data_IF_590367629452
#
_entry.id   IF_590367629452
#
_cell.length_a   1.000
_cell.length_b   1.000
_cell.length_c   1.000
_cell.angle_alpha   90.00
_cell.angle_beta   90.00
_cell.angle_gamma   90.00
#
_symmetry.space_group_name_H-M   'P 1'
#
loop_
_entity.id
_entity.type
_entity.pdbx_description
1 polymer ?
#
# COMPACT_ATOMS: atom_id res chain seq x y z
N UNK A 1 -19.61 -3.59 -13.21
CA UNK A 1 -19.95 -5.09 -12.23
C UNK A 1 -18.45 -5.35 -12.15
N UNK A 2 -18.08 -5.77 -10.90
CA UNK A 2 -16.84 -6.41 -10.73
C UNK A 2 -16.84 -7.58 -9.87
N UNK A 3 -15.50 -8.79 -10.11
CA UNK A 3 -16.05 -9.83 -9.57
C UNK A 3 -15.03 -10.79 -9.91
N UNK A 4 -14.35 -11.03 -8.98
CA UNK A 4 -13.21 -12.44 -8.31
C UNK A 4 -13.68 -14.14 -8.10
N UNK A 5 -12.77 -14.44 -8.89
CA UNK A 5 -12.95 -15.82 -8.86
C UNK A 5 -11.35 -16.63 -8.64
N UNK A 6 -11.38 -18.29 -8.24
CA UNK A 6 -10.60 -18.86 -7.95
C UNK A 6 -10.28 -20.06 -8.46
N UNK A 7 -9.56 -20.86 -8.82
CA UNK A 7 -9.11 -22.36 -9.67
C UNK A 7 -8.75 -22.94 -8.85
N UNK A 8 -8.78 -23.96 -7.97
CA UNK A 8 -7.41 -24.67 -7.46
C UNK A 8 -7.80 -26.22 -7.66
N UNK A 9 -6.56 -26.49 -8.28
CA UNK A 9 -6.78 -27.90 -8.30
C UNK A 9 -5.25 -28.88 -8.30
N UNK A 10 -4.96 -29.83 -8.52
CA UNK A 10 -3.74 -30.53 -8.01
C UNK A 10 -2.76 -30.17 -8.70
N UNK A 11 -2.51 -29.51 -9.88
CA UNK A 11 -1.71 -29.15 -10.88
C UNK A 11 -1.97 -27.50 -10.93
N UNK A 12 -3.35 -26.77 -10.67
CA UNK A 12 -2.70 -25.85 -10.93
C UNK A 12 -3.82 -24.70 -9.76
N UNK A 13 -3.07 -23.57 -9.23
CA UNK A 13 -3.95 -22.35 -8.56
C UNK A 13 -4.27 -20.84 -9.31
N UNK A 14 -4.95 -20.59 -9.54
CA UNK A 14 -5.41 -19.76 -10.65
C UNK A 14 -5.94 -18.71 -9.98
N UNK A 15 -6.34 -17.43 -10.84
CA UNK A 15 -7.40 -16.42 -10.22
C UNK A 15 -7.62 -16.10 -11.80
N UNK A 16 -9.09 -15.21 -11.78
CA UNK A 16 -9.65 -14.89 -12.38
C UNK A 16 -10.46 -13.74 -11.70
N UNK A 17 -10.11 -12.45 -13.05
CA UNK A 17 -11.42 -11.70 -12.06
C UNK A 17 -12.06 -10.73 -13.30
N UNK A 18 -12.90 -10.09 -13.00
CA UNK A 18 -13.54 -9.17 -14.41
C UNK A 18 -14.41 -8.16 -13.76
N UNK A 19 -14.23 -6.69 -14.51
CA UNK A 19 -14.75 -5.41 -14.39
C UNK A 19 -15.45 -5.03 -15.58
N UNK A 20 -16.40 -4.84 -15.57
CA UNK A 20 -17.32 -3.85 -16.52
C UNK A 20 -17.65 -2.55 -16.02
N UNK A 21 -17.61 -1.37 -16.83
CA UNK A 21 -17.72 -0.17 -17.02
C UNK A 21 -18.15 0.43 -18.10
N UNK A 22 -19.56 1.24 -18.42
CA UNK A 22 -20.03 1.41 -19.51
C UNK A 22 -19.88 0.12 -21.05
N UNK A 23 -19.90 0.10 -22.10
CA UNK A 23 -19.66 -0.36 -23.04
C UNK A 23 -18.49 -1.36 -23.25
N UNK A 24 -17.42 -0.81 -21.79
CA UNK A 24 -16.23 -2.14 -21.68
C UNK A 24 -16.41 -3.10 -20.83
N UNK A 25 -15.35 -4.20 -21.08
CA UNK A 25 -14.74 -4.50 -19.35
C UNK A 25 -13.80 -5.00 -19.78
N UNK A 26 -12.91 -5.51 -18.72
CA UNK A 26 -11.58 -6.25 -18.74
C UNK A 26 -11.42 -7.20 -17.24
N UNK A 27 -10.73 -8.62 -18.04
CA UNK A 27 -10.48 -9.24 -17.62
C UNK A 27 -9.20 -9.56 -17.04
N UNK A 28 -8.92 -9.96 -15.94
CA UNK A 28 -7.44 -9.97 -15.20
C UNK A 28 -7.18 -11.77 -15.12
N UNK A 29 -6.49 -12.37 -15.69
CA UNK A 29 -5.73 -13.69 -15.12
C UNK A 29 -4.78 -14.13 -15.40
N UNK A 30 -4.74 -15.25 -14.16
CA UNK A 30 -3.03 -15.68 -14.23
C UNK A 30 -3.04 -16.70 -13.52
N UNK A 31 -1.87 -17.22 -12.61
CA UNK A 31 -1.46 -18.15 -11.55
C UNK A 31 -1.72 -16.89 -10.63
N UNK A 32 -1.86 -17.87 -8.95
CA UNK A 32 -2.16 -16.91 -7.95
C UNK A 32 -0.62 -16.53 -7.86
N UNK A 33 -0.32 -15.45 -7.08
CA UNK A 33 1.38 -14.66 -7.05
C UNK A 33 1.68 -14.35 -8.68
N UNK A 34 1.27 -14.14 -9.44
CA UNK A 34 1.34 -14.11 -10.94
C UNK A 34 0.76 -12.13 -11.02
N UNK A 35 1.12 -11.29 -11.84
CA UNK A 35 0.29 -10.32 -12.35
C UNK A 35 -0.30 -10.49 -12.92
N UNK A 36 -0.32 -11.67 -13.94
CA UNK A 36 -1.32 -12.53 -14.85
C UNK A 36 -1.46 -11.56 -16.48
N UNK A 37 -2.52 -11.49 -17.24
CA UNK A 37 -2.92 -10.97 -18.27
C UNK A 37 -3.69 -10.56 -18.17
N UNK A 38 -4.20 -9.39 -18.76
CA UNK A 38 -4.90 -7.98 -19.14
C UNK A 38 -5.30 -8.46 -20.37
N UNK A 39 -6.76 -8.35 -20.69
CA UNK A 39 -7.98 -8.53 -21.75
C UNK A 39 -8.61 -7.31 -21.57
N UNK A 40 -8.95 -6.73 -22.57
CA UNK A 40 -10.13 -5.15 -23.07
C UNK A 40 -10.61 -5.21 -23.76
N UNK A 41 -12.01 -5.44 -23.57
CA UNK A 41 -13.41 -5.52 -24.65
C UNK A 41 -14.21 -4.41 -24.30
N UNK A 42 -14.46 -4.54 -25.94
CA UNK A 42 -16.11 -3.03 -26.18
C UNK A 42 -16.89 -3.63 -27.28
N UNK A 43 -18.08 -3.15 -26.82
CA UNK A 43 -18.93 -3.25 -27.76
C UNK A 43 -19.83 -2.10 -27.77
N UNK A 44 -20.98 -2.20 -28.84
CA UNK A 44 -21.71 -1.55 -29.16
C UNK A 44 -23.01 -0.74 -28.26
N UNK A 45 -23.15 -1.29 -26.89
CA UNK A 45 -23.91 -1.28 -26.09
C UNK A 45 -23.31 -1.68 -24.80
N UNK A 46 -23.62 -1.10 -23.64
CA UNK A 46 -24.13 -1.37 -22.27
C UNK A 46 -24.81 -2.72 -21.78
N UNK A 47 -25.72 -3.02 -22.50
CA UNK A 47 -26.36 -4.80 -22.65
C UNK A 47 -26.03 -5.53 -22.68
N UNK A 48 -24.94 -5.62 -24.08
CA UNK A 48 -24.84 -6.40 -25.24
C UNK A 48 -23.33 -6.93 -24.06
N UNK A 49 -22.49 -5.66 -23.60
CA UNK A 49 -21.10 -5.71 -22.59
C UNK A 49 -21.53 -6.61 -21.52
N UNK A 50 -22.82 -6.24 -20.58
CA UNK A 50 -23.25 -6.92 -19.52
C UNK A 50 -23.26 -8.75 -19.85
N UNK A 51 -24.31 -8.41 -20.92
CA UNK A 51 -24.38 -9.92 -21.61
C UNK A 51 -23.18 -11.25 -21.67
N UNK A 52 -22.17 -10.58 -22.08
CA UNK A 52 -21.02 -11.00 -22.62
C UNK A 52 -20.17 -11.33 -21.29
N UNK A 53 -20.29 -10.11 -20.42
CA UNK A 53 -18.95 -10.47 -19.37
C UNK A 53 -20.19 -11.23 -18.22
N UNK A 54 -21.84 -11.29 -17.98
CA UNK A 54 -22.48 -12.77 -17.67
C UNK A 54 -21.77 -14.40 -18.46
N UNK A 55 -22.35 -14.01 -19.71
CA UNK A 55 -21.45 -15.52 -20.18
C UNK A 55 -20.15 -16.35 -20.04
N UNK A 56 -19.11 -15.12 -20.15
CA UNK A 56 -17.97 -15.85 -19.43
C UNK A 56 -17.66 -16.08 -18.20
N UNK A 57 -18.17 -15.36 -17.15
CA UNK A 57 -18.52 -15.70 -15.46
C UNK A 57 -19.29 -17.13 -14.95
N UNK A 58 -20.84 -17.03 -16.03
CA UNK A 58 -21.14 -18.57 -16.47
C UNK A 58 -20.40 -19.47 -16.78
N UNK A 59 -19.83 -19.39 -17.87
CA UNK A 59 -18.45 -20.26 -18.43
C UNK A 59 -16.95 -20.79 -17.42
N UNK A 60 -16.70 -19.64 -16.71
CA UNK A 60 -15.51 -20.10 -15.45
C UNK A 60 -16.39 -20.52 -13.95
N UNK A 61 -17.31 -20.47 -14.14
CA UNK A 61 -17.94 -21.32 -12.90
C UNK A 61 -18.12 -22.46 -13.56
N UNK A 62 -18.60 -22.82 -14.31
CA UNK A 62 -18.86 -24.01 -14.86
C UNK A 62 -17.40 -25.12 -15.03
N UNK A 63 -16.18 -24.25 -15.49
CA UNK A 63 -14.78 -24.53 -15.28
C UNK A 63 -14.46 -24.81 -13.85
N UNK A 64 -15.48 -24.92 -12.85
CA UNK A 64 -15.36 -25.08 -11.53
C UNK A 64 -14.58 -23.92 -10.85
N UNK A 65 -14.11 -22.63 -11.52
CA UNK A 65 -13.87 -21.24 -10.63
C UNK A 65 -14.89 -21.36 -9.38
N UNK A 66 -14.43 -20.78 -7.96
CA UNK A 66 -15.22 -20.54 -6.94
C UNK A 66 -14.84 -18.61 -7.00
N UNK A 67 -16.48 -18.26 -7.02
CA UNK A 67 -16.30 -16.65 -6.82
C UNK A 67 -15.65 -16.65 -5.21
N UNK A 68 -14.94 -15.64 -4.97
CA UNK A 68 -14.30 -15.04 -3.93
C UNK A 68 -14.71 -13.52 -3.29
N UNK A 69 -15.47 -13.06 -2.29
CA UNK A 69 -15.82 -11.88 -1.85
C UNK A 69 -14.80 -11.21 -1.19
N UNK A 70 -13.14 -11.54 -0.51
CA UNK A 70 -12.25 -10.86 -0.07
C UNK A 70 -11.04 -10.64 -0.71
N UNK A 71 -10.99 -11.17 -2.73
CA UNK A 71 -9.90 -10.46 -3.86
C UNK A 71 -9.57 -8.78 -3.09
N UNK A 72 -8.00 -8.82 -2.82
CA UNK A 72 -7.63 -7.91 -2.67
C UNK A 72 -7.24 -6.99 -3.78
N UNK A 73 -8.20 -6.45 -4.43
CA UNK A 73 -8.07 -5.62 -5.81
C UNK A 73 -6.89 -4.11 -5.55
N UNK A 74 -6.64 -4.01 -4.49
CA UNK A 74 -5.98 -2.52 -3.72
C UNK A 74 -4.49 -2.95 -3.41
N UNK A 75 -3.68 -4.12 -3.23
CA UNK A 75 -2.65 -5.19 -3.36
C UNK A 75 -2.28 -5.05 -5.43
N UNK A 76 -2.69 -4.80 -5.96
CA UNK A 76 -2.74 -5.57 -7.30
C UNK A 76 -1.27 -4.35 -8.15
N UNK A 77 -1.22 -5.21 -9.28
CA UNK A 77 -0.08 -4.39 -10.19
C UNK A 77 -1.58 -4.42 -11.61
N UNK A 78 -1.80 -3.13 -11.79
CA UNK A 78 -2.77 -2.74 -12.72
C UNK A 78 -1.78 -2.88 -14.16
N UNK A 79 -2.15 -3.27 -15.78
CA UNK A 79 -1.23 -2.76 -16.12
C UNK A 79 -2.26 -2.98 -17.76
N UNK A 80 -1.87 -2.13 -18.73
CA UNK A 80 -2.51 -2.22 -20.13
C UNK A 80 -2.58 -3.66 -20.67
N UNK A 81 -3.59 -4.00 -21.69
CA UNK A 81 -3.88 -5.40 -22.66
C UNK A 81 -2.72 -5.06 -24.27
N UNK A 82 -1.93 -5.48 -24.14
CA UNK A 82 -0.86 -5.71 -25.10
C UNK A 82 -1.02 -5.42 -26.21
N UNK A 83 -2.14 -5.78 -26.53
CA UNK A 83 -3.14 -5.93 -27.92
C UNK A 83 -4.44 -4.53 -28.28
N UNK A 84 -4.21 -3.66 -26.84
CA UNK A 84 -5.16 -2.32 -26.87
C UNK A 84 -4.31 -1.38 -26.52
N UNK A 85 -4.80 0.01 -26.56
CA UNK A 85 -4.12 1.11 -26.31
C UNK A 85 -4.29 1.26 -24.71
N UNK A 86 -3.48 2.22 -23.90
CA UNK A 86 -3.51 3.03 -22.48
C UNK A 86 -5.73 2.96 -22.47
N UNK A 87 -6.05 2.24 -21.90
CA UNK A 87 -7.13 3.02 -20.96
C UNK A 87 -7.58 2.87 -19.47
N UNK A 88 -8.65 2.93 -18.89
CA UNK A 88 -9.07 3.56 -17.82
C UNK A 88 -9.14 2.21 -17.11
N UNK A 89 -9.98 0.99 -17.51
CA UNK A 89 -10.45 -0.14 -16.96
C UNK A 89 -8.79 -0.60 -16.68
N UNK A 90 -7.90 -0.50 -17.03
CA UNK A 90 -6.27 -1.19 -17.04
C UNK A 90 -5.92 -0.49 -15.76
N UNK A 91 -6.25 0.62 -15.52
CA UNK A 91 -6.07 1.71 -14.25
C UNK A 91 -6.33 0.84 -13.24
N UNK A 92 -5.01 1.05 -11.90
CA UNK A 92 -5.73 0.77 -10.73
C UNK A 92 -7.02 2.16 -10.14
N UNK A 93 -7.29 1.09 -9.15
CA UNK A 93 -9.01 1.99 -8.39
C UNK A 93 -8.51 3.00 -7.91
N UNK A 94 -7.31 3.84 -6.96
CA UNK A 94 -6.94 4.82 -6.68
C UNK A 94 -6.48 5.73 -7.75
N UNK A 95 -6.07 5.41 -8.77
CA UNK A 95 -5.78 6.26 -10.18
C UNK A 95 -6.74 6.73 -10.58
N UNK A 96 -8.23 5.38 -10.87
CA UNK A 96 -9.12 5.90 -11.47
C UNK A 96 -10.03 6.95 -10.76
N UNK A 97 -9.91 7.08 -9.24
CA UNK A 97 -10.78 7.81 -8.52
C UNK A 97 -10.29 9.04 -8.34
N UNK A 98 -9.13 9.06 -8.40
CA UNK A 98 -8.60 10.34 -8.32
C UNK A 98 -8.27 11.52 -9.81
N UNK A 99 -7.76 10.28 -11.20
CA UNK A 99 -7.60 11.33 -12.16
C UNK A 99 -8.57 11.02 -13.09
N UNK A 100 -9.71 11.69 -13.27
CA UNK A 100 -10.95 11.48 -13.66
C UNK A 100 -11.06 11.76 -15.23
N UNK A 101 -10.04 12.40 -15.51
CA UNK A 101 -10.13 13.01 -16.95
C UNK A 101 -9.52 11.70 -17.71
N UNK A 102 -10.38 11.21 -18.49
CA UNK A 102 -9.88 9.85 -18.78
C UNK A 102 -8.84 10.16 -20.33
N UNK A 103 -9.79 11.38 -20.91
CA UNK A 103 -8.69 11.89 -22.24
C UNK A 103 -7.39 12.83 -22.08
N UNK A 104 -7.43 12.59 -21.07
CA UNK A 104 -6.07 13.71 -20.71
C UNK A 104 -5.03 12.11 -19.83
N UNK A 105 -5.66 11.19 -18.98
CA UNK A 105 -4.68 10.55 -18.48
C UNK A 105 -4.14 9.18 -19.29
N UNK A 106 -5.52 8.57 -20.32
CA UNK A 106 -5.13 7.80 -21.00
C UNK A 106 -4.89 7.82 -22.34
N UNK A 107 -4.57 9.28 -22.88
CA UNK A 107 -4.66 9.92 -24.37
C UNK A 107 -3.01 9.12 -24.63
N UNK A 108 -2.82 8.32 -25.34
CA UNK A 108 -1.60 8.37 -26.23
C UNK A 108 -1.38 8.87 -27.73
N UNK A 109 -1.82 10.20 -27.90
CA UNK A 109 -1.60 10.62 -28.96
C UNK A 109 -1.56 12.01 -28.96
N UNK A 110 -1.76 12.68 -27.51
CA UNK A 110 -1.48 14.25 -27.23
C UNK A 110 0.28 14.28 -26.37
N UNK A 111 0.87 15.30 -27.11
CA UNK A 111 1.99 14.82 -26.92
C UNK A 111 2.66 15.76 -25.22
N UNK A 112 1.55 16.79 -24.96
CA UNK A 112 1.59 17.15 -23.54
C UNK A 112 0.95 15.81 -22.33
N UNK A 113 0.14 14.90 -22.76
CA UNK A 113 -0.21 14.26 -21.74
C UNK A 113 0.79 13.11 -21.33
N UNK A 114 0.23 12.49 -19.98
CA UNK A 114 2.01 12.01 -19.23
C UNK A 114 2.25 10.57 -20.10
N UNK A 115 1.35 10.10 -21.37
CA UNK A 115 1.55 8.75 -22.08
C UNK A 115 1.67 8.76 -23.52
N UNK A 116 1.09 10.08 -23.78
CA UNK A 116 0.82 10.28 -25.60
C UNK A 116 1.86 10.90 -26.13
N UNK A 117 3.15 11.52 -25.75
CA UNK A 117 4.58 11.22 -26.11
C UNK A 117 4.95 9.90 -26.41
N UNK A 118 5.92 10.20 -27.25
CA UNK A 118 6.74 8.92 -27.56
C UNK A 118 7.72 8.21 -25.52
N UNK A 119 8.33 9.35 -25.54
CA UNK A 119 9.03 9.21 -24.50
C UNK A 119 8.04 8.95 -23.36
N UNK A 120 6.95 9.25 -23.17
CA UNK A 120 5.90 9.09 -21.90
C UNK A 120 5.38 7.51 -21.81
N UNK A 121 5.20 7.29 -23.49
CA UNK A 121 5.01 5.58 -23.44
C UNK A 121 5.68 4.77 -23.75
N UNK A 122 7.17 5.07 -24.02
CA UNK A 122 8.09 4.41 -23.41
C UNK A 122 8.69 4.04 -22.10
N UNK A 123 8.50 5.27 -22.20
CA UNK A 123 8.41 4.88 -19.97
C UNK A 123 7.62 3.97 -19.63
N UNK A 124 5.84 4.16 -19.92
CA UNK A 124 5.09 3.26 -19.37
C UNK A 124 5.23 2.03 -19.75
N UNK A 125 5.95 1.44 -20.80
CA UNK A 125 6.06 0.28 -21.49
C UNK A 125 7.27 -0.42 -20.76
N UNK A 126 8.46 0.47 -20.44
CA UNK A 126 9.37 0.17 -19.97
C UNK A 126 9.10 -0.51 -18.02
N UNK A 127 8.66 0.31 -17.89
CA UNK A 127 7.66 0.34 -16.66
C UNK A 127 7.47 -1.39 -16.38
N UNK A 128 6.55 -1.69 -16.92
CA UNK A 128 5.67 -2.47 -17.06
C UNK A 128 6.64 -3.93 -17.44
N UNK A 129 7.25 -4.10 -18.55
CA UNK A 129 8.20 -5.19 -19.11
C UNK A 129 8.94 -5.55 -17.78
N UNK A 130 9.79 -4.27 -17.22
CA UNK A 130 10.73 -4.39 -16.04
C UNK A 130 10.10 -4.79 -14.61
N UNK A 131 8.51 -4.54 -14.59
CA UNK A 131 8.10 -5.29 -13.38
C UNK A 131 7.85 -6.88 -13.54
N UNK A 132 7.31 -7.07 -14.60
CA UNK A 132 7.27 -8.50 -15.02
C UNK A 132 8.05 -9.40 -14.46
N UNK A 133 9.54 -8.81 -14.90
CA UNK A 133 10.79 -9.30 -14.68
C UNK A 133 11.69 -9.11 -13.33
N UNK A 134 11.53 -8.20 -13.04
CA UNK A 134 11.60 -7.74 -11.25
C UNK A 134 10.27 -7.00 -10.35
N UNK A 135 9.93 -7.73 -9.42
CA UNK A 135 8.93 -7.21 -8.66
C UNK A 135 9.24 -6.14 -8.12
N UNK A 136 11.10 -6.07 -7.73
CA UNK A 136 11.88 -5.03 -6.87
C UNK A 136 11.98 -3.84 -7.30
N UNK A 137 10.95 -3.20 -8.34
CA UNK A 137 11.42 -2.64 -9.27
C UNK A 137 11.32 -1.09 -8.40
N UNK A 138 12.31 -0.29 -8.16
CA UNK A 138 12.53 1.00 -8.03
C UNK A 138 11.94 2.15 -8.64
N UNK A 139 10.82 2.72 -9.13
CA UNK A 139 10.03 3.65 -9.15
C UNK A 139 10.97 5.16 -9.35
N UNK A 140 11.74 5.24 -7.80
CA UNK A 140 12.25 6.51 -7.75
C UNK A 140 13.42 6.63 -8.12
N UNK A 141 14.02 5.53 -8.53
CA UNK A 141 15.79 5.49 -8.97
C UNK A 141 15.37 5.29 -10.48
N UNK A 142 14.28 4.95 -11.05
CA UNK A 142 14.17 4.32 -12.65
C UNK A 142 14.14 5.48 -13.65
N UNK A 143 14.05 6.56 -13.24
CA UNK A 143 14.15 8.19 -14.60
C UNK A 143 15.77 8.35 -14.77
N UNK A 144 16.51 8.33 -13.32
CA UNK A 144 18.19 8.54 -14.05
C UNK A 144 18.26 7.51 -14.26
N UNK A 145 18.47 6.05 -13.53
CA UNK A 145 18.51 4.74 -14.39
C UNK A 145 18.64 4.65 -15.82
N UNK A 146 16.79 4.95 -16.43
CA UNK A 146 16.51 4.44 -17.79
C UNK A 146 17.29 6.07 -18.69
N UNK A 147 17.43 6.74 -18.38
CA UNK A 147 18.47 7.96 -19.12
C UNK A 147 19.82 8.15 -19.10
N UNK A 148 20.10 7.62 -18.10
CA UNK A 148 22.35 7.33 -18.08
C UNK A 148 22.37 6.43 -18.41
N UNK A 149 21.45 5.30 -18.31
CA UNK A 149 22.24 3.76 -18.64
C UNK A 149 21.61 3.04 -19.88
N UNK A 150 20.26 3.34 -19.87
CA UNK A 150 19.70 2.63 -21.42
C UNK A 150 19.78 3.87 -22.25
N UNK A 151 19.49 5.09 -22.00
CA UNK A 151 19.75 5.85 -23.31
C UNK A 151 21.03 7.02 -23.97
N UNK A 152 21.88 6.63 -22.53
CA UNK A 152 23.16 7.06 -22.78
C UNK A 152 23.23 8.97 -22.74
N UNK A 153 22.20 9.18 -22.20
CA UNK A 153 21.81 11.02 -21.94
C UNK A 153 22.21 11.06 -20.74
N UNK A 154 22.37 12.56 -20.56
CA UNK A 154 22.77 13.16 -19.15
C UNK A 154 21.43 13.24 -18.57
N UNK A 155 21.09 12.79 -17.18
CA UNK A 155 20.05 13.08 -16.53
C UNK A 155 20.07 14.56 -15.69
N UNK A 156 19.31 15.21 -15.60
CA UNK A 156 18.99 16.77 -15.33
C UNK A 156 17.73 16.22 -13.93
N UNK A 157 18.25 16.31 -12.63
CA UNK A 157 17.92 16.40 -11.63
C UNK A 157 17.03 17.37 -11.60
N UNK A 158 15.51 17.05 -11.17
CA UNK A 158 14.45 18.41 -11.15
C UNK A 158 15.02 19.43 -9.70
N UNK A 159 15.20 20.25 -9.66
CA UNK A 159 15.52 21.09 -8.32
C UNK A 159 14.81 22.37 -8.34
N UNK A 160 14.59 22.88 -7.48
CA UNK A 160 14.41 24.22 -7.51
C UNK A 160 15.06 25.47 -8.20
N UNK A 161 14.48 26.28 -9.31
CA UNK A 161 15.02 27.13 -9.88
C UNK A 161 15.48 28.46 -9.12
N UNK A 162 16.17 28.91 -8.76
CA UNK A 162 16.35 30.25 -8.00
C UNK A 162 16.99 31.65 -8.67
N UNK A 163 17.73 30.89 -9.91
CA UNK A 163 18.41 31.96 -10.44
C UNK A 163 17.88 32.11 -12.14
N UNK A 164 16.34 32.44 -12.35
CA UNK A 164 15.97 32.44 -14.15
C UNK A 164 16.82 32.50 -14.78
N UNK A 165 17.60 33.79 -14.99
CA UNK A 165 18.44 34.20 -15.75
C UNK A 165 19.50 33.44 -16.00
N UNK A 166 20.49 32.83 -14.79
CA UNK A 166 21.37 31.95 -15.22
C UNK A 166 20.76 30.73 -16.06
N UNK A 167 19.90 29.89 -15.43
CA UNK A 167 18.98 28.73 -16.04
C UNK A 167 18.79 29.22 -17.28
N UNK A 168 18.68 30.31 -18.33
CA UNK A 168 17.98 30.41 -19.42
C UNK A 168 19.16 31.18 -19.95
N UNK A 169 20.21 31.45 -19.18
CA UNK A 169 21.95 31.17 -20.51
C UNK A 169 21.67 29.53 -20.53
N UNK A 170 21.63 28.88 -19.52
CA UNK A 170 21.80 27.19 -19.83
C UNK A 170 21.29 26.49 -20.54
N UNK A 171 20.31 26.58 -20.55
CA UNK A 171 19.37 26.01 -22.02
C UNK A 171 19.83 26.36 -23.07
N UNK A 172 20.56 27.50 -24.03
CA UNK A 172 20.90 27.25 -24.92
C UNK A 172 22.73 26.63 -25.13
N UNK A 173 23.24 26.26 -24.03
CA UNK A 173 24.14 25.27 -24.17
C UNK A 173 23.87 24.22 -24.74
N UNK A 174 24.46 23.92 -25.99
CA UNK A 174 24.35 22.61 -26.59
C UNK A 174 25.35 21.12 -26.75
N UNK A 175 25.34 20.34 -26.34
CA UNK A 175 26.21 19.18 -26.04
C UNK A 175 25.31 18.11 -27.27
N UNK A 176 26.37 17.44 -27.90
CA UNK A 176 26.76 16.22 -28.79
C UNK A 176 25.36 16.87 -29.94
N UNK A 177 25.14 18.07 -30.08
CA UNK A 177 23.99 18.51 -31.20
C UNK A 177 22.47 18.82 -30.91
N UNK A 178 22.26 18.17 -29.32
CA UNK A 178 21.05 18.69 -28.61
C UNK A 178 21.33 19.98 -28.04
N UNK A 179 20.38 20.72 -27.88
CA UNK A 179 19.92 21.69 -26.66
C UNK A 179 20.18 21.57 -25.32
N UNK A 180 20.40 21.79 -24.79
CA UNK A 180 20.44 21.67 -22.59
C UNK A 180 18.92 21.82 -22.12
N UNK A 181 17.99 22.95 -23.00
CA UNK A 181 16.34 22.27 -22.87
C UNK A 181 16.05 21.00 -23.71
N UNK A 182 16.54 20.74 -24.54
CA UNK A 182 16.12 19.30 -25.03
C UNK A 182 16.45 17.97 -23.95
N UNK A 183 17.36 18.22 -23.82
CA UNK A 183 17.83 16.99 -22.28
C UNK A 183 17.14 17.16 -21.49
N UNK A 184 17.12 18.95 -20.99
CA UNK A 184 16.50 18.76 -19.76
C UNK A 184 14.97 18.39 -19.78
N UNK A 185 13.72 18.65 -20.85
CA UNK A 185 12.44 18.32 -21.34
C UNK A 185 12.81 17.05 -21.24
N UNK A 186 13.63 15.90 -22.12
CA UNK A 186 13.40 14.65 -22.04
C UNK A 186 13.54 13.84 -20.31
N UNK A 187 14.67 14.87 -19.38
CA UNK A 187 14.42 14.06 -18.28
C UNK A 187 13.24 14.19 -17.16
N UNK A 188 12.63 15.82 -17.64
CA UNK A 188 11.82 15.99 -16.57
C UNK A 188 10.34 15.25 -17.65
N UNK A 189 10.42 15.20 -18.38
CA UNK A 189 9.22 14.04 -19.15
C UNK A 189 9.48 12.53 -18.39
N UNK A 190 10.45 11.94 -18.60
CA UNK A 190 10.52 10.83 -18.11
C UNK A 190 10.40 10.65 -16.42
N UNK A 191 10.35 11.61 -15.64
CA UNK A 191 9.92 11.52 -14.21
C UNK A 191 8.21 11.69 -14.34
N UNK A 192 8.16 12.52 -14.64
CA UNK A 192 6.51 13.17 -15.00
C UNK A 192 5.63 11.54 -15.45
N UNK A 193 6.29 11.02 -16.67
CA UNK A 193 5.40 9.92 -16.92
C UNK A 193 6.00 8.67 -15.96
N UNK A 194 6.78 8.59 -15.20
CA UNK A 194 7.56 7.71 -14.34
C UNK A 194 6.30 7.65 -13.05
N UNK A 195 6.46 8.85 -12.77
CA UNK A 195 5.30 9.36 -11.49
C UNK A 195 3.66 8.84 -11.93
N UNK A 196 3.41 9.22 -12.90
CA UNK A 196 1.67 8.70 -13.15
C UNK A 196 1.69 7.09 -13.40
N UNK A 197 2.70 6.70 -14.30
CA UNK A 197 2.83 5.35 -14.49
C UNK A 197 2.65 4.35 -12.99
N UNK A 198 3.30 4.89 -11.90
CA UNK A 198 3.88 4.47 -10.48
C UNK A 198 2.05 4.41 -10.33
N UNK A 199 1.65 5.50 -10.09
CA UNK A 199 0.16 5.55 -9.83
C UNK A 199 -0.86 4.90 -10.83
N UNK A 200 -1.17 4.51 -11.86
CA UNK A 200 -1.65 4.19 -12.64
C UNK A 200 -1.69 2.67 -12.65
N UNK A 201 -0.55 2.05 -12.19
CA UNK A 201 -0.27 0.59 -12.26
C UNK A 201 -0.44 0.22 -10.56
N UNK A 202 0.11 0.85 -9.69
CA UNK A 202 -0.05 0.42 -8.47
C UNK A 202 -1.05 1.15 -7.20
N UNK A 203 -1.78 2.08 -7.62
CA UNK A 203 -2.54 3.11 -6.78
C UNK A 203 -1.82 3.90 -5.58
N UNK A 204 -0.45 4.05 -5.96
CA UNK A 204 0.45 4.67 -4.86
C UNK A 204 1.63 5.43 -5.13
N UNK A 205 2.30 6.59 -4.89
CA UNK A 205 3.51 7.62 -5.30
C UNK A 205 4.61 7.09 -4.39
N UNK A 206 5.78 7.34 -4.87
CA UNK A 206 6.72 7.46 -4.21
C UNK A 206 6.92 9.13 -3.78
N UNK A 207 7.02 9.45 -2.41
CA UNK A 207 6.78 11.33 -1.96
C UNK A 207 8.05 11.63 -2.58
N UNK A 208 9.29 11.50 -2.95
CA UNK A 208 10.39 11.49 -3.51
C UNK A 208 10.20 11.81 -4.52
N UNK A 209 9.78 10.64 -5.51
CA UNK A 209 9.50 10.96 -7.25
C UNK A 209 8.21 11.90 -7.20
N UNK A 210 6.92 11.82 -7.10
CA UNK A 210 6.22 12.95 -6.45
C UNK A 210 6.46 14.50 -6.00
N UNK A 211 7.56 14.48 -5.38
CA UNK A 211 8.16 15.83 -5.23
C UNK A 211 9.21 16.49 -6.91
N UNK A 212 9.68 14.91 -7.37
CA UNK A 212 10.85 15.56 -8.13
C UNK A 212 9.59 15.63 -10.07
N UNK A 213 8.47 15.12 -10.11
CA UNK A 213 7.75 15.14 -10.87
C UNK A 213 6.90 16.22 -10.81
N UNK A 214 6.71 17.01 -9.22
CA UNK A 214 6.03 18.30 -9.47
C UNK A 214 6.86 19.24 -9.57
N UNK A 215 8.52 19.43 -9.48
CA UNK A 215 9.20 20.08 -9.80
C UNK A 215 9.96 20.13 -11.68
N UNK A 216 9.23 19.22 -12.10
CA UNK A 216 9.34 18.63 -13.66
C UNK A 216 8.56 19.19 -13.90
N UNK A 217 7.68 19.57 -13.91
CA UNK A 217 6.39 19.74 -13.87
C UNK A 217 6.20 21.76 -14.03
N UNK A 218 6.72 22.39 -12.82
CA UNK A 218 7.43 23.57 -12.65
C UNK A 218 8.07 23.68 -13.78
N UNK A 219 9.15 23.50 -14.23
CA UNK A 219 10.58 23.85 -14.72
C UNK A 219 9.64 23.53 -16.60
N UNK A 220 9.21 22.67 -16.72
CA UNK A 220 8.65 23.03 -18.16
C UNK A 220 7.86 24.08 -18.16
N UNK A 221 7.16 24.57 -17.61
CA UNK A 221 6.49 25.37 -17.52
C UNK A 221 7.53 26.76 -17.75
N UNK A 222 8.35 27.02 -16.81
CA UNK A 222 9.61 27.95 -16.98
C UNK A 222 10.19 27.81 -18.26
N UNK A 223 10.46 27.06 -18.27
CA UNK A 223 11.60 26.39 -19.88
C UNK A 223 10.36 26.64 -21.17
N UNK A 224 9.21 26.78 -21.22
CA UNK A 224 8.21 27.30 -21.96
C UNK A 224 8.28 28.89 -21.99
N UNK A 225 7.82 29.23 -20.48
CA UNK A 225 7.83 31.17 -20.36
C UNK A 225 9.33 31.41 -21.13
N UNK A 226 10.62 31.04 -20.84
CA UNK A 226 11.43 31.37 -21.65
C UNK A 226 11.69 31.28 -22.99
N UNK A 227 11.68 30.54 -23.22
CA UNK A 227 11.65 30.10 -25.02
C UNK A 227 10.40 30.89 -25.34
N UNK A 228 9.24 31.37 -24.70
CA UNK A 228 8.41 31.92 -25.63
C UNK A 228 7.12 30.64 -26.15
N UNK A 229 7.34 29.20 -25.96
CA UNK A 229 6.48 28.82 -25.47
C UNK A 229 5.03 29.02 -24.98
N UNK A 230 3.87 28.74 -25.80
CA UNK A 230 3.04 29.13 -25.15
C UNK A 230 2.43 28.41 -23.88
N UNK A 231 1.92 29.06 -22.69
CA UNK A 231 0.79 28.17 -21.40
C UNK A 231 0.34 27.03 -22.25
N UNK A 232 0.42 25.77 -21.00
CA UNK A 232 0.28 24.72 -21.25
C UNK A 232 -0.96 24.44 -19.82
N UNK A 233 -2.06 24.37 -20.35
CA UNK A 233 -3.19 23.87 -19.50
C UNK A 233 -3.58 22.54 -19.32
N UNK A 234 -2.74 21.77 -19.86
CA UNK A 234 -2.54 20.47 -19.87
C UNK A 234 -1.60 20.44 -18.51
N UNK A 235 -0.14 20.84 -18.64
CA UNK A 235 1.07 21.05 -17.89
C UNK A 235 0.11 21.28 -16.49
N UNK A 236 -0.11 22.66 -16.23
CA UNK A 236 -1.20 22.63 -14.87
C UNK A 236 -1.96 22.29 -14.40
N UNK A 237 -2.89 21.36 -14.88
CA UNK A 237 -3.75 20.43 -14.72
C UNK A 237 -3.07 18.98 -14.15
N UNK A 238 -2.26 18.72 -14.86
CA UNK A 238 -1.34 17.57 -14.26
C UNK A 238 -0.58 17.95 -12.91
N UNK A 239 -0.06 18.94 -12.87
CA UNK A 239 0.49 19.60 -11.14
C UNK A 239 -0.58 19.61 -10.53
N UNK A 240 -1.89 20.30 -10.47
CA UNK A 240 -2.77 20.61 -9.80
C UNK A 240 -3.73 19.09 -9.37
N UNK A 241 -3.40 17.99 -9.96
CA UNK A 241 -3.88 16.52 -9.87
C UNK A 241 -2.88 15.81 -9.37
N UNK A 242 -1.63 15.96 -9.45
CA UNK A 242 -0.95 15.59 -8.45
C UNK A 242 -0.14 15.97 -7.35
N UNK A 243 -0.22 17.01 -7.16
CA UNK A 243 0.09 18.13 -5.58
C UNK A 243 -1.09 17.26 -5.22
N UNK A 244 -2.61 17.09 -5.08
CA UNK A 244 -3.59 16.55 -4.35
C UNK A 244 -3.58 15.34 -4.12
N UNK A 245 -2.65 14.42 -4.87
CA UNK A 245 -3.14 13.15 -5.01
C UNK A 245 -2.16 12.41 -3.84
N UNK A 246 -3.19 11.58 -2.87
CA UNK A 246 -2.37 11.30 -1.41
C UNK A 246 -2.69 9.67 -1.30
N UNK A 247 -1.41 9.58 -0.78
CA UNK A 247 -1.71 7.35 -0.67
C UNK A 247 -2.15 7.18 0.63
N UNK A 248 -3.35 6.24 -0.17
CA UNK A 248 -3.87 5.92 0.90
C UNK A 248 -3.67 5.49 2.22
N UNK A 249 -3.75 6.33 3.52
CA UNK A 249 -3.21 5.82 4.64
C UNK A 249 -3.44 4.12 5.14
N UNK A 250 -2.25 3.90 5.04
CA UNK A 250 -2.72 2.41 5.82
C UNK A 250 -2.74 2.41 6.88
N UNK A 251 -4.14 2.28 7.60
CA UNK A 251 -4.73 2.24 9.13
C UNK A 251 -3.11 1.32 9.53
N UNK A 252 -2.53 1.54 10.76
CA UNK A 252 -1.42 0.85 11.68
C UNK A 252 -2.39 0.29 12.68
N UNK A 253 -3.31 -0.71 11.84
CA UNK A 253 -4.25 -1.66 12.67
C UNK A 253 -3.62 -3.06 12.42
N UNK A 254 -3.07 -3.48 13.99
CA UNK A 254 -2.69 -5.26 13.69
C UNK A 254 -3.70 -6.04 12.79
N UNK A 255 -2.93 -7.08 12.07
CA UNK A 255 -4.20 -7.93 11.19
C UNK A 255 -5.07 -8.87 12.12
N UNK A 256 -4.65 -9.29 13.52
CA UNK A 256 -5.55 -9.78 13.84
C UNK A 256 -6.46 -9.43 14.99
N UNK A 257 -6.50 -8.04 14.84
CA UNK A 257 -7.61 -7.10 15.55
C UNK A 257 -8.02 -6.77 14.40
N UNK A 258 -7.79 -6.52 13.35
CA UNK A 258 -9.33 -5.97 12.14
C UNK A 258 -10.32 -5.53 12.26
N UNK A 259 -10.64 -6.98 13.06
CA UNK A 259 -12.54 -6.95 13.11
C UNK A 259 -12.85 -6.71 14.29
N UNK A 260 -11.73 -6.40 15.33
CA UNK A 260 -12.03 -6.71 16.57
C UNK A 260 -12.14 -4.94 17.15
N UNK A 261 -12.40 -4.11 16.54
CA UNK A 261 -11.83 -2.97 16.81
C UNK A 261 -13.09 -1.50 16.15
N UNK A 262 -13.26 -0.63 17.38
CA UNK A 262 -13.65 0.31 16.86
C UNK A 262 -13.26 1.86 17.46
N UNK A 263 -14.02 2.85 16.82
CA UNK A 263 -13.30 4.27 17.48
C UNK A 263 -11.77 4.31 17.12
N UNK A 264 -11.35 4.03 15.90
CA UNK A 264 -9.44 4.15 15.74
C UNK A 264 -9.28 5.73 15.43
N UNK A 265 -8.29 5.82 16.32
CA UNK A 265 -8.00 7.52 16.05
C UNK A 265 -6.13 7.34 15.87
N UNK A 266 -5.72 8.23 15.07
CA UNK A 266 -4.02 7.76 15.10
C UNK A 266 -3.42 9.33 15.28
N UNK A 267 -2.71 9.26 16.89
CA UNK A 267 -2.27 10.67 17.17
C UNK A 267 -0.81 10.46 17.23
N UNK A 268 -0.06 10.62 18.45
CA UNK A 268 1.07 10.16 19.16
C UNK A 268 0.93 8.52 19.18
N UNK A 269 -0.41 7.78 19.46
CA UNK A 269 -0.32 6.39 18.91
C UNK A 269 -1.52 6.29 18.29
N UNK A 270 -1.39 4.69 17.68
CA UNK A 270 -2.71 4.16 17.45
C UNK A 270 -3.45 3.93 18.41
N UNK A 271 -4.78 4.24 18.68
CA UNK A 271 -5.43 4.19 19.82
C UNK A 271 -6.64 3.89 18.73
N UNK A 272 -7.03 2.44 19.25
CA UNK A 272 -8.54 1.90 19.34
C UNK A 272 -8.95 0.81 20.55
N UNK A 273 -10.67 1.10 20.34
CA UNK A 273 -11.66 0.24 21.42
C UNK A 273 -11.65 -1.10 20.93
N UNK A 274 -11.60 -1.97 21.66
CA UNK A 274 -11.58 -3.52 21.55
C UNK A 274 -13.27 -3.83 21.40
N UNK A 275 -13.71 -4.58 20.17
CA UNK A 275 -15.10 -4.87 20.55
C UNK A 275 -15.20 -5.91 20.08
N UNK A 276 -16.00 -7.16 20.17
CA UNK A 276 -16.52 -8.36 19.84
C UNK A 276 -16.79 -8.31 18.94
N UNK A 277 -17.10 -9.29 18.14
CA UNK A 277 -17.71 -9.52 16.53
C UNK A 277 -19.47 -9.13 16.53
N UNK A 278 -19.66 -9.16 17.76
CA UNK A 278 -20.99 -8.95 18.04
C UNK A 278 -21.79 -7.36 18.11
N UNK A 279 -20.42 -6.54 18.15
CA UNK A 279 -20.26 -4.87 18.72
C UNK A 279 -20.41 -4.61 20.02
N UNK A 280 -20.26 -5.55 21.04
CA UNK A 280 -19.83 -5.22 22.48
C UNK A 280 -18.59 -4.35 22.73
N UNK A 281 -18.68 -4.09 23.37
CA UNK A 281 -17.63 -2.95 24.07
C UNK A 281 -16.88 -3.46 25.58
N UNK A 282 -17.91 -3.70 26.51
CA UNK A 282 -17.76 -3.96 27.77
C UNK A 282 -17.19 -5.62 27.95
N UNK A 283 -15.96 -5.82 27.74
CA UNK A 283 -15.50 -7.01 28.03
C UNK A 283 -14.79 -7.32 29.20
N UNK A 284 -14.61 -8.35 29.60
CA UNK A 284 -14.18 -8.96 30.58
C UNK A 284 -12.40 -9.00 30.08
N UNK A 285 -10.86 -8.81 30.72
CA UNK A 285 -9.85 -9.16 31.08
C UNK A 285 -9.42 -9.72 31.68
N UNK A 286 -8.41 -10.84 30.77
CA UNK A 286 -8.41 -12.34 31.15
C UNK A 286 -6.74 -12.41 30.64
N UNK A 287 -5.65 -13.05 31.27
CA UNK A 287 -3.86 -12.74 31.32
C UNK A 287 -3.10 -13.83 31.70
N UNK A 288 -2.21 -14.24 30.84
CA UNK A 288 -1.05 -15.36 31.31
C UNK A 288 -0.03 -13.93 31.65
N UNK A 289 0.59 -14.29 33.03
CA UNK A 289 1.41 -12.74 33.51
C UNK A 289 1.43 -12.71 35.22
N UNK A 290 2.64 -12.02 35.74
CA UNK A 290 2.19 -11.34 37.06
C UNK A 290 1.56 -10.46 37.29
N UNK A 291 1.38 -10.08 38.73
CA UNK A 291 0.59 -8.94 38.67
C UNK A 291 1.74 -7.81 39.71
N UNK A 292 2.21 -6.30 38.85
CA UNK A 292 3.23 -5.81 39.74
C UNK A 292 2.57 -4.07 40.15
N UNK A 293 3.21 -3.76 41.46
CA UNK A 293 2.68 -2.48 41.93
C UNK A 293 3.76 -1.20 41.17
N UNK A 294 2.85 -0.34 40.50
CA UNK A 294 3.78 0.71 39.92
C UNK A 294 3.26 2.35 40.90
N UNK A 295 4.78 2.13 40.86
CA UNK A 295 4.78 3.42 41.90
C UNK A 295 3.37 5.09 41.59
N UNK A 296 2.97 5.21 42.05
CA UNK A 296 1.89 6.32 41.87
C UNK A 296 0.51 5.53 41.20
N UNK A 297 0.50 4.66 40.98
CA UNK A 297 -0.54 3.77 40.25
C UNK A 297 -1.43 3.10 41.06
N UNK A 298 -2.78 3.53 40.90
CA UNK A 298 -3.99 2.39 41.78
C UNK A 298 -4.24 1.23 41.29
N UNK A 299 -3.74 0.70 40.41
CA UNK A 299 -3.77 -0.38 39.91
C UNK A 299 -2.55 -1.22 39.33
N UNK A 300 -2.62 -2.65 39.39
CA UNK A 300 -1.32 -3.37 39.59
C UNK A 300 -1.27 -3.20 38.02
N UNK A 301 0.02 -3.94 37.61
CA UNK A 301 0.31 -3.92 35.88
C UNK A 301 0.71 -5.70 35.38
N UNK A 302 0.04 -5.96 34.25
CA UNK A 302 0.22 -7.15 33.82
C UNK A 302 1.31 -6.89 33.65
N UNK A 303 2.36 -7.58 34.25
CA UNK A 303 3.89 -7.76 33.25
C UNK A 303 4.60 -9.65 33.13
N UNK A 304 5.60 -9.32 33.23
CA UNK A 304 6.36 -10.74 33.06
C UNK A 304 6.43 -11.67 34.11
N UNK A 305 6.25 -13.07 33.64
CA UNK A 305 7.04 -14.55 34.55
C UNK A 305 7.82 -14.80 33.92
N UNK A 306 8.89 -14.64 34.83
CA UNK A 306 10.29 -15.49 34.52
C UNK A 306 10.13 -16.65 33.37
N UNK A 307 10.54 -16.14 32.12
CA UNK A 307 10.51 -16.95 31.01
C UNK A 307 9.31 -17.42 30.58
N UNK A 308 8.14 -17.06 30.34
CA UNK A 308 6.49 -17.46 30.44
C UNK A 308 6.34 -16.15 28.79
N UNK A 309 6.07 -15.76 27.70
CA UNK A 309 5.38 -14.38 27.46
C UNK A 309 3.99 -14.28 27.52
N UNK A 310 4.10 -13.12 27.98
CA UNK A 310 2.55 -12.10 28.26
C UNK A 310 1.19 -13.21 26.73
N UNK A 311 0.34 -13.11 27.50
CA UNK A 311 -0.92 -13.25 26.76
C UNK A 311 -2.11 -12.64 27.26
N UNK A 312 -2.93 -11.48 26.77
CA UNK A 312 -3.85 -10.34 27.17
C UNK A 312 -4.65 -10.98 26.05
N UNK A 313 -6.24 -11.89 26.57
CA UNK A 313 -7.08 -11.75 25.90
C UNK A 313 -8.75 -10.75 26.60
N UNK A 314 -9.05 -10.29 25.45
CA UNK A 314 -11.17 -9.86 25.94
C UNK A 314 -11.91 -11.35 25.99
N UNK A 315 -12.74 -11.38 26.97
CA UNK A 315 -13.78 -11.97 26.56
C UNK A 315 -14.99 -11.27 26.73
N UNK A 316 -15.75 -11.35 25.72
CA UNK A 316 -17.39 -11.08 25.58
C UNK A 316 -18.12 -12.21 26.11
N UNK A 317 -18.78 -11.43 27.79
CA UNK A 317 -19.11 -13.15 28.25
C UNK A 317 -20.60 -13.52 27.27
N UNK A 318 -21.39 -12.51 26.65
CA UNK A 318 -22.90 -12.76 25.87
C UNK A 318 -22.30 -13.88 24.94
N UNK A 319 -21.67 -13.56 24.21
CA UNK A 319 -20.80 -14.24 22.84
C UNK A 319 -19.71 -15.54 23.14
N UNK A 320 -19.43 -15.16 24.06
CA UNK A 320 -18.32 -16.17 24.80
C UNK A 320 -17.47 -16.42 23.87
N UNK A 321 -16.96 -14.96 23.06
CA UNK A 321 -16.21 -14.74 22.55
C UNK A 321 -14.73 -14.83 22.76
N UNK A 322 -13.68 -14.98 22.74
CA UNK A 322 -11.92 -14.79 23.13
C UNK A 322 -11.30 -14.00 22.22
N UNK A 323 -10.99 -12.85 22.27
CA UNK A 323 -10.42 -11.92 21.47
C UNK A 323 -8.61 -11.65 22.11
N UNK A 324 -7.73 -11.62 21.24
CA UNK A 324 -6.43 -11.49 21.67
C UNK A 324 -5.83 -10.27 21.31
N UNK A 325 -5.38 -9.59 22.50
CA UNK A 325 -4.96 -8.05 22.52
C UNK A 325 -3.72 -8.22 21.85
N UNK A 326 -3.15 -9.21 22.56
CA UNK A 326 -1.96 -8.98 22.50
C UNK A 326 -1.25 -10.51 23.38
N UNK A 327 -0.63 -11.20 22.43
CA UNK A 327 0.48 -12.27 22.70
C UNK A 327 2.10 -12.24 22.07
N UNK A 328 2.81 -11.83 23.69
CA UNK A 328 4.21 -11.76 23.30
C UNK A 328 4.73 -12.91 22.72
N UNK A 329 4.52 -13.81 22.38
CA UNK A 329 4.90 -14.38 21.61
C UNK A 329 4.84 -14.64 20.39
N UNK A 330 4.18 -13.97 19.43
CA UNK A 330 3.64 -13.77 18.30
C UNK A 330 3.38 -11.90 17.58
N UNK A 331 3.39 -11.06 18.95
CA UNK A 331 3.00 -9.78 18.53
C UNK A 331 4.10 -8.37 18.60
N UNK A 332 4.31 -7.68 17.97
CA UNK A 332 5.03 -6.67 18.49
C UNK A 332 6.82 -7.11 17.46
N UNK A 333 7.46 -5.67 17.61
CA UNK A 333 8.76 -6.26 16.84
C UNK A 333 9.20 -6.74 17.20
N UNK A 334 9.67 -7.38 18.66
CA UNK A 334 10.92 -8.16 19.62
C UNK A 334 10.51 -9.51 19.27
N UNK A 335 8.82 -9.97 19.28
CA UNK A 335 8.62 -11.26 19.23
C UNK A 335 8.58 -11.88 17.53
N UNK A 336 8.79 -11.11 16.73
CA UNK A 336 8.71 -11.12 15.41
C UNK A 336 10.52 -11.54 15.18
N UNK A 337 11.44 -10.62 15.37
CA UNK A 337 12.65 -10.66 14.99
C UNK A 337 14.16 -10.97 16.26
N UNK A 338 13.66 -10.02 17.32
CA UNK A 338 14.69 -10.75 18.25
C UNK A 338 14.34 -12.13 19.41
N UNK A 339 12.87 -12.37 19.91
CA UNK A 339 12.51 -12.88 20.91
C UNK A 339 12.01 -14.49 20.68
N UNK A 340 13.10 -15.93 20.92
CA UNK A 340 12.44 -16.81 20.80
C UNK A 340 11.63 -17.35 22.06
N UNK A 341 10.91 -18.38 21.75
CA UNK A 341 9.92 -18.83 22.87
C UNK A 341 9.78 -20.36 23.10
N UNK A 342 9.72 -21.31 23.73
CA UNK A 342 9.97 -22.79 22.99
C UNK A 342 8.49 -23.09 23.37
N UNK A 343 8.23 -24.15 22.87
CA UNK A 343 6.84 -24.68 22.33
C UNK A 343 6.08 -25.11 24.17
N UNK A 344 7.08 -25.50 24.76
CA UNK A 344 6.96 -25.50 26.42
C UNK A 344 5.72 -24.47 26.40
N UNK A 345 6.82 -23.19 26.71
CA UNK A 345 6.19 -22.23 27.22
C UNK A 345 5.36 -21.28 26.18
N UNK A 346 4.70 -21.63 25.30
CA UNK A 346 3.84 -21.02 24.07
C UNK A 346 2.07 -22.02 24.66
N UNK A 347 2.53 -23.07 25.11
CA UNK A 347 1.84 -24.08 25.35
C UNK A 347 1.17 -24.21 26.56
N UNK A 348 1.93 -23.65 27.62
CA UNK A 348 1.52 -23.66 29.25
C UNK A 348 1.33 -22.04 29.47
N UNK A 349 0.52 -21.44 28.96
CA UNK A 349 0.06 -20.19 29.52
C UNK A 349 -1.33 -20.53 29.77
N UNK A 350 -1.65 -20.64 31.02
CA UNK A 350 -3.26 -20.59 31.78
C UNK A 350 -3.36 -19.16 32.15
N UNK A 351 -4.59 -18.48 31.14
CA UNK A 351 -5.15 -17.81 31.91
C UNK A 351 -6.52 -17.23 33.12
N UNK A 352 -5.34 -16.00 33.75
CA UNK A 352 -6.34 -15.59 35.08
C UNK A 352 -7.08 -14.65 34.54
N UNK A 353 -7.91 -13.91 34.99
CA UNK A 353 -8.76 -13.25 35.41
C UNK A 353 -8.38 -12.03 35.91
N UNK A 354 -8.67 -10.83 35.45
CA UNK A 354 -7.64 -9.72 35.78
C UNK A 354 -9.38 -8.73 36.51
N UNK A 355 -8.82 -8.42 38.08
CA UNK A 355 -9.82 -8.11 38.76
C UNK A 355 -10.45 -6.67 38.54
N UNK A 356 -11.11 -6.67 37.78
CA UNK A 356 -12.19 -5.25 36.76
C UNK A 356 -13.38 -5.36 36.86
N UNK A 357 -14.21 -4.41 36.93
CA UNK A 357 -15.71 -4.98 36.24
C UNK A 357 -15.32 -4.62 35.02
N UNK A 358 -16.67 -5.35 34.18
CA UNK A 358 -16.97 -5.56 32.64
C UNK A 358 -16.79 -3.66 32.12
N UNK A 359 -15.57 -3.85 31.05
CA UNK A 359 -14.88 -2.16 31.25
C UNK A 359 -14.86 -2.03 29.80
N UNK A 360 -14.77 -1.07 29.28
CA UNK A 360 -14.47 -0.24 27.69
C UNK A 360 -12.59 -0.56 27.72
N UNK A 361 -12.40 -1.53 26.79
CA UNK A 361 -10.91 -1.41 26.57
C UNK A 361 -10.54 -0.42 25.68
N UNK A 362 -9.34 0.18 25.65
CA UNK A 362 -8.22 1.37 25.05
C UNK A 362 -7.14 0.29 24.97
N UNK A 363 -7.00 0.45 23.53
CA UNK A 363 -5.59 -0.09 23.16
C UNK A 363 -4.74 1.08 22.60
N UNK A 364 -3.69 1.14 22.98
CA UNK A 364 -2.55 2.25 22.27
C UNK A 364 -1.23 1.48 21.27
N UNK A 365 -1.19 1.53 20.17
CA UNK A 365 0.03 1.28 19.76
C UNK A 365 1.22 2.13 19.19
N UNK A 366 2.50 1.97 19.68
CA UNK A 366 3.72 3.04 18.73
C UNK A 366 3.92 2.27 17.88
N UNK A 367 4.58 3.45 16.93
CA UNK A 367 5.23 2.65 15.81
C UNK A 367 6.26 3.43 15.08
N UNK A 368 7.47 3.56 16.24
CA UNK A 368 8.47 4.45 15.99
C UNK A 368 9.64 3.77 14.53
N UNK A 369 9.43 2.67 14.66
CA UNK A 369 10.43 2.03 13.60
C UNK A 369 10.42 2.09 12.85
N UNK A 370 11.52 2.68 11.67
CA UNK A 370 12.02 2.36 10.55
C UNK A 370 12.12 1.65 9.61
N UNK A 371 11.21 1.04 9.43
CA UNK A 371 10.75 -0.28 8.59
C UNK A 371 11.54 -0.19 6.98
N UNK A 372 11.34 1.06 6.72
CA UNK A 372 12.05 0.88 5.25
C UNK A 372 13.92 1.44 5.42
N UNK A 373 14.46 2.00 6.23
CA UNK A 373 15.59 2.02 6.42
C UNK A 373 15.95 -0.13 6.87
N UNK A 374 15.24 -0.89 7.40
CA UNK A 374 15.47 -1.72 8.12
C UNK A 374 15.44 -3.32 7.05
N UNK A 375 14.84 -2.19 5.97
CA UNK A 375 14.02 -3.14 4.68
C UNK A 375 14.92 -4.53 4.45
N UNK A 376 16.17 -4.16 4.06
CA UNK A 376 17.16 -4.80 3.30
C UNK A 376 17.57 -6.19 4.15
N UNK A 377 17.31 -5.68 5.68
CA UNK A 377 18.38 -6.62 7.00
C UNK A 377 17.08 -7.92 7.00
N UNK A 378 15.85 -7.54 6.42
CA UNK A 378 14.92 -8.80 7.01
C UNK A 378 13.87 -9.10 5.57
N UNK A 379 13.89 -8.35 4.60
CA UNK A 379 12.83 -9.16 3.50
C UNK A 379 13.92 -10.07 2.74
N UNK A 380 13.11 -11.36 2.45
CA UNK A 380 13.12 -12.10 1.69
C UNK A 380 13.52 -11.92 -0.23
N UNK A 381 13.97 -12.68 -0.48
CA UNK A 381 14.62 -12.20 -1.60
C UNK A 381 13.48 -12.05 -3.03
N UNK A 382 11.98 -12.39 -2.99
CA UNK A 382 10.94 -11.79 -3.51
C UNK A 382 10.60 -11.01 -3.08
N UNK A 383 11.22 -9.49 -2.04
CA UNK A 383 11.04 -8.33 -1.92
C UNK A 383 9.39 -8.52 -1.45
N UNK A 384 8.39 -9.10 -1.26
CA UNK A 384 7.50 -9.04 -0.33
C UNK A 384 6.86 -9.90 0.55
N UNK A 385 7.84 -10.60 1.41
CA UNK A 385 7.78 -11.26 2.50
C UNK A 385 8.90 -11.23 3.01
N UNK A 386 8.77 -11.71 4.66
CA UNK A 386 9.72 -11.68 5.52
C UNK A 386 9.51 -13.02 6.32
N UNK A 387 10.46 -13.95 6.75
CA UNK A 387 10.27 -14.71 7.58
C UNK A 387 10.72 -14.33 8.89
N UNK A 388 10.19 -14.20 9.43
CA UNK A 388 9.84 -14.24 11.27
C UNK A 388 11.20 -15.41 11.92
N UNK A 389 11.09 -15.06 13.33
CA UNK A 389 12.47 -15.53 14.03
C UNK A 389 11.59 -17.38 14.29
N UNK A 390 10.16 -17.13 14.23
CA UNK A 390 9.16 -18.07 14.40
C UNK A 390 9.11 -19.49 13.14
N UNK A 391 9.67 -19.01 11.93
CA UNK A 391 9.94 -19.75 10.83
C UNK A 391 8.89 -19.45 9.85
N UNK A 392 7.52 -18.56 10.42
CA UNK A 392 6.05 -17.70 9.62
C UNK A 392 6.66 -16.89 8.49
N UNK A 393 5.94 -17.02 7.69
CA UNK A 393 6.63 -16.14 6.36
C UNK A 393 4.81 -14.89 6.32
N UNK A 394 5.39 -14.02 6.48
CA UNK A 394 4.82 -12.64 6.58
C UNK A 394 4.84 -11.61 5.41
N UNK A 395 3.67 -11.09 4.74
CA UNK A 395 3.76 -9.83 4.12
C UNK A 395 4.38 -8.84 4.72
N UNK A 396 5.40 -7.95 3.82
CA UNK A 396 5.82 -6.85 3.99
C UNK A 396 5.46 -5.80 4.84
N UNK A 397 3.99 -5.37 4.19
CA UNK A 397 2.97 -4.75 4.74
C UNK A 397 2.59 -5.22 6.18
N UNK A 398 2.26 -6.15 6.34
CA UNK A 398 1.51 -6.94 7.67
C UNK A 398 2.99 -6.63 8.58
N UNK A 399 4.59 -6.67 8.43
CA UNK A 399 5.24 -6.41 9.29
C UNK A 399 4.92 -4.79 10.11
N UNK A 400 4.74 -4.25 8.84
CA UNK A 400 5.00 -2.61 9.49
C UNK A 400 3.80 -2.35 10.73
N UNK A 401 2.60 -3.39 10.54
CA UNK A 401 1.72 -2.49 11.41
C UNK A 401 1.26 -3.82 12.90
N UNK A 402 2.01 -5.00 12.48
CA UNK A 402 2.10 -6.32 13.56
C UNK A 402 3.42 -5.80 14.72
N UNK A 403 4.40 -5.52 13.68
CA UNK A 403 5.37 -4.92 14.24
C UNK A 403 5.51 -4.01 14.95
N UNK A 404 4.36 -3.44 16.04
CA UNK A 404 4.86 -2.42 16.42
C UNK A 404 5.89 -2.44 17.62
N UNK A 405 6.63 -1.15 18.14
CA UNK A 405 7.48 -0.96 18.86
C UNK A 405 7.05 -0.32 20.92
N UNK A 406 6.09 -0.20 20.69
CA UNK A 406 5.20 -0.14 21.72
C UNK A 406 3.63 -0.20 21.85
N UNK A 407 2.83 -0.75 23.42
CA UNK A 407 2.08 -1.53 23.40
C UNK A 407 1.53 -0.12 25.13
N UNK A 408 0.41 0.24 25.10
CA UNK A 408 -0.44 0.13 26.24
C UNK A 408 -2.13 -0.06 26.42
N UNK A 409 -2.20 -1.02 27.21
CA UNK A 409 -3.85 -1.56 27.47
C UNK A 409 -4.18 -0.67 28.71
N UNK A 410 -5.55 -0.30 28.18
CA UNK A 410 -6.22 0.64 29.69
C UNK A 410 -7.84 0.02 29.26
N UNK A 411 -8.45 0.29 30.72
CA UNK A 411 -9.94 0.17 30.60
C UNK A 411 -10.59 1.50 31.30
N UNK A 412 -11.81 1.93 30.86
CA UNK A 412 -12.19 2.97 31.27
C UNK A 412 -13.25 2.31 33.03
N UNK A 413 -13.00 2.86 33.86
CA UNK A 413 -13.39 2.73 35.16
C UNK A 413 -14.98 4.00 34.98
N UNK A 414 -15.88 2.90 36.27
CA UNK A 414 -16.79 3.42 36.49
C UNK A 414 -17.07 5.50 36.29
N UNK A 415 -16.43 5.81 36.91
CA UNK A 415 -16.52 7.04 36.50
C UNK A 415 -15.26 8.01 35.48
N UNK A 416 -15.39 7.32 34.55
CA UNK A 416 -15.34 7.79 33.08
C UNK A 416 -13.92 7.75 32.72
N UNK A 417 -12.69 7.47 33.75
CA UNK A 417 -11.11 7.79 33.60
C UNK A 417 -10.43 6.67 33.38
N UNK A 418 -9.77 6.63 32.19
CA UNK A 418 -9.01 6.05 31.40
C UNK A 418 -7.68 5.49 32.63
N UNK A 419 -7.69 4.13 32.85
CA UNK A 419 -6.39 3.68 33.76
C UNK A 419 -5.60 2.65 32.98
N UNK A 420 -4.66 2.44 33.06
CA UNK A 420 -3.23 1.59 32.25
C UNK A 420 -3.26 0.54 33.30
N UNK A 421 -3.37 -0.70 32.48
CA UNK A 421 -2.86 -1.99 33.07
C UNK A 421 -2.07 -2.94 32.59
N UNK A 422 -1.75 -2.37 31.47
CA UNK A 422 -0.22 -3.02 30.68
C UNK A 422 0.14 -2.15 30.09
N UNK A 423 2.09 -1.88 29.97
CA UNK A 423 2.63 -0.98 29.18
C UNK A 423 4.07 -1.76 28.78
N UNK A 424 4.23 -1.78 27.60
CA UNK A 424 5.34 -2.53 27.05
C UNK A 424 6.57 -1.81 25.78
N UNK A 425 7.74 -1.96 26.11
CA UNK A 425 8.40 -1.55 25.20
C UNK A 425 9.51 -2.74 24.16
N UNK A 426 8.67 -2.98 23.67
CA UNK A 426 8.48 -4.03 22.18
C UNK A 426 9.74 -4.17 21.37
N UNK A 427 10.92 -3.46 21.16
CA UNK A 427 12.12 -2.97 19.99
C UNK A 427 12.81 -2.11 21.09
#
# INVERSE_FOLDING_TARGET
MKRAFEFSDEKSHKFWWIESLEEKFVVNYGKIDSIGKYEIKEWDSIEECEKQAEKLIKSKIKKGYKEINNFDFENRYYFDDIEYDIDFLTSHPNFRKHFTDEQLYCNCGDEETPFGSDTGNDVLHIIEEKIRKNKNFSFSDFPKYLIEKEWGIEYFEPVPIIDEKTFAEDLKIKDKGLSREAIINESDEVVIATAFAQIKITGKINENLKERALLSLKRMELIAKICGYGESEINKQLYNDLESFENKKTLKIPTYLKNNIKDYVEKDFSTMTIVSSSGNDLLEVWYCGELFEVKGEKTKYIGNIDNIPIKIVAIDRKSKEEIIIFDESSHGYNSMFCDEYTDEQIKNRPLKKYDIPISKLILELGYSIDYEDEKEEFINDDNKTVTLINGDIISWEDVKVNGYDFLRLSYINNNGKKISIAEYELA
#
